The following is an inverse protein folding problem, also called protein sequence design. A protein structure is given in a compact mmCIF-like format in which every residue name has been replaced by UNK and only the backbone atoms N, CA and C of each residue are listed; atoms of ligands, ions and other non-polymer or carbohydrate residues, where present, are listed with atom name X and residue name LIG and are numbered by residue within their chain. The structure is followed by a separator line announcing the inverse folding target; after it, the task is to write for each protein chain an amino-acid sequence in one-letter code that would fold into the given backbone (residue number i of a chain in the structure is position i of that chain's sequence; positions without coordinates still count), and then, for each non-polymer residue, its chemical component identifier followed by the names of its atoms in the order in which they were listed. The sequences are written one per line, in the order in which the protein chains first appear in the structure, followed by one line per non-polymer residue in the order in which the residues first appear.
data_IF_633655467580
#
_entry.id   IF_633655467580
#
_cell.length_a   1.000
_cell.length_b   1.000
_cell.length_c   1.000
_cell.angle_alpha   90.00
_cell.angle_beta   90.00
_cell.angle_gamma   90.00
#
_symmetry.space_group_name_H-M   'P 1'
#
loop_
_entity.id
_entity.type
_entity.pdbx_description
1 polymer ?
#
# COMPACT_ATOMS: atom_id res chain seq x y z
N UNK A 1 12.42 9.81 6.72
CA UNK A 1 11.13 9.35 6.27
C UNK A 1 11.58 8.87 5.37
N UNK A 2 12.38 8.55 4.17
CA UNK A 2 12.22 7.70 3.34
C UNK A 2 12.28 6.36 3.36
N UNK A 3 13.09 5.76 4.89
CA UNK A 3 13.19 4.71 4.90
C UNK A 3 11.84 3.84 4.98
N UNK A 4 10.78 5.08 6.08
CA UNK A 4 9.83 4.84 6.47
C UNK A 4 8.12 4.82 5.56
N UNK A 5 8.62 6.01 4.14
CA UNK A 5 7.87 5.39 3.33
C UNK A 5 7.86 4.14 2.55
N UNK A 6 8.85 4.13 2.22
CA UNK A 6 9.48 2.65 1.75
C UNK A 6 8.96 1.32 2.62
N UNK A 7 9.45 1.19 3.87
CA UNK A 7 8.51 0.20 4.59
C UNK A 7 7.04 0.00 4.29
N UNK A 8 6.47 0.88 4.45
CA UNK A 8 4.95 0.98 4.43
C UNK A 8 4.54 0.99 3.32
N UNK A 9 5.15 1.15 2.42
CA UNK A 9 5.01 0.64 0.86
C UNK A 9 5.08 -1.16 0.50
N UNK A 10 6.30 -1.57 1.35
CA UNK A 10 6.67 -2.50 1.41
C UNK A 10 5.55 -3.85 1.94
N UNK A 11 5.25 -2.60 2.98
CA UNK A 11 3.66 -3.99 3.84
C UNK A 11 2.27 -3.74 3.26
N UNK A 12 2.17 -2.86 2.71
CA UNK A 12 0.88 -2.77 2.15
C UNK A 12 1.24 -3.78 0.84
N UNK A 13 2.07 -3.41 -0.10
CA UNK A 13 2.09 -4.36 -1.22
C UNK A 13 2.10 -6.05 -0.82
N UNK A 14 2.34 -6.28 0.50
CA UNK A 14 2.38 -7.72 1.03
C UNK A 14 0.86 -7.87 0.67
N UNK A 15 0.43 -7.15 1.89
CA UNK A 15 -1.02 -7.29 1.99
C UNK A 15 -1.76 -7.74 0.83
N UNK A 16 -1.53 -6.61 -0.69
CA UNK A 16 -2.07 -6.59 -1.76
C UNK A 16 -1.37 -7.94 -2.17
N UNK A 17 -0.12 -8.60 -2.64
CA UNK A 17 0.32 -9.55 -2.52
C UNK A 17 0.11 -11.31 -2.35
N UNK A 18 -0.56 -11.33 -0.96
CA UNK A 18 -0.78 -12.27 0.11
C UNK A 18 -2.72 -12.01 -0.33
N UNK A 19 -3.30 -11.16 -0.90
CA UNK A 19 -4.56 -11.11 -1.19
C UNK A 19 -4.59 -11.91 -2.55
N UNK A 20 -3.73 -11.55 -3.64
CA UNK A 20 -3.53 -12.26 -4.76
C UNK A 20 -3.24 -13.52 -5.03
N UNK A 21 -2.62 -14.19 -3.68
CA UNK A 21 -1.98 -15.35 -3.38
C UNK A 21 -3.35 -16.35 -3.05
N UNK A 22 -4.19 -15.36 -2.31
CA UNK A 22 -5.51 -16.17 -1.59
C UNK A 22 -6.51 -16.33 -3.13
N UNK A 23 -6.41 -15.79 -4.03
CA UNK A 23 -7.68 -15.61 -5.34
C UNK A 23 -6.46 -16.32 -6.16
N UNK A 24 -5.32 -17.13 -5.81
CA UNK A 24 -4.72 -17.76 -6.46
C UNK A 24 -4.03 -17.23 -7.79
N UNK A 25 -3.95 -15.94 -8.26
CA UNK A 25 -3.41 -15.59 -9.42
C UNK A 25 -2.13 -15.99 -9.58
N UNK A 26 -2.04 -15.62 -10.67
CA UNK A 26 -0.70 -15.54 -11.66
C UNK A 26 -0.12 -14.98 -11.32
N UNK A 27 1.70 -14.54 -11.38
CA UNK A 27 2.70 -13.91 -10.95
C UNK A 27 2.32 -12.02 -11.11
N UNK A 28 1.39 -12.09 -12.45
CA UNK A 28 1.25 -10.91 -13.33
C UNK A 28 0.39 -10.18 -12.31
N UNK A 29 -1.01 -11.05 -11.93
CA UNK A 29 -1.54 -10.89 -10.77
C UNK A 29 -1.32 -10.13 -9.51
N UNK A 30 0.07 -11.05 -9.10
CA UNK A 30 0.50 -10.57 -8.19
C UNK A 30 1.09 -9.20 -8.00
N UNK A 31 2.07 -8.73 -8.95
CA UNK A 31 2.66 -7.86 -9.58
C UNK A 31 1.98 -6.48 -9.46
N UNK A 32 0.52 -6.78 -9.63
CA UNK A 32 -0.94 -6.01 -9.64
C UNK A 32 -1.53 -5.48 -8.84
N UNK A 33 -1.39 -6.31 -7.76
CA UNK A 33 -2.29 -5.96 -6.95
C UNK A 33 -1.75 -5.69 -5.55
N UNK A 34 -0.12 -6.31 -6.17
CA UNK A 34 0.78 -5.25 -4.91
C UNK A 34 1.30 -4.00 -5.12
N UNK A 35 1.04 -3.48 -6.47
CA UNK A 35 1.22 -2.60 -6.69
C UNK A 35 0.49 -2.01 -6.49
N UNK A 36 -1.00 -1.59 -6.52
CA UNK A 36 -2.17 -0.92 -6.71
C UNK A 36 -1.98 -0.89 -5.03
N UNK A 37 -2.31 -1.59 -4.18
CA UNK A 37 -2.21 -1.99 -2.92
C UNK A 37 -1.27 -1.38 -2.13
N UNK A 38 0.07 -1.13 -2.38
CA UNK A 38 1.10 -0.45 -1.96
C UNK A 38 1.27 1.09 -2.19
N UNK A 39 1.01 1.16 -3.68
CA UNK A 39 1.12 2.70 -3.90
C UNK A 39 -0.25 3.45 -4.20
N UNK A 40 -1.41 2.73 -4.03
CA UNK A 40 -3.32 3.41 -4.60
C UNK A 40 -3.52 4.73 -3.39
N UNK A 41 -3.02 4.23 -2.06
CA UNK A 41 -3.37 5.08 -1.12
C UNK A 41 -2.64 6.58 -1.11
N UNK A 42 -1.35 6.34 -1.45
CA UNK A 42 -0.47 7.68 -1.43
C UNK A 42 -0.93 8.35 -2.86
N UNK A 43 -0.80 7.33 -4.03
CA UNK A 43 -0.92 8.12 -5.87
C UNK A 43 -2.52 9.33 -5.14
N UNK A 44 -3.77 8.68 -4.17
CA UNK A 44 -4.81 9.49 -4.69
C UNK A 44 -4.85 10.75 -3.02
N UNK A 45 -3.50 10.60 -2.25
CA UNK A 45 -3.13 11.70 -1.47
C UNK A 45 -2.97 12.79 -2.06
N UNK A 46 -1.69 12.31 -3.14
CA UNK A 46 -0.51 13.21 -4.07
C UNK A 46 -1.33 13.71 -4.96
N UNK A 47 -2.86 13.25 -5.69
CA UNK A 47 -3.33 13.85 -6.72
C UNK A 47 -4.10 14.91 -5.88
N UNK A 48 -4.95 14.71 -4.80
CA UNK A 48 -5.67 15.69 -4.07
C UNK A 48 -4.99 16.68 -3.37
N UNK A 49 -3.92 16.49 -2.96
CA UNK A 49 -2.99 17.82 -2.61
C UNK A 49 -2.23 18.68 -3.66
N UNK A 50 -2.63 18.24 -5.26
CA UNK A 50 -1.74 18.43 -6.38
C UNK A 50 -0.60 18.29 -6.11
N UNK A 51 0.28 17.30 -5.85
CA UNK A 51 1.68 17.28 -5.84
C UNK A 51 1.56 16.29 -7.16
N UNK A 52 3.40 15.80 -7.18
CA UNK A 52 3.38 14.73 -8.49
C UNK A 52 3.55 13.41 -7.50
N UNK A 53 3.00 12.52 -8.49
CA UNK A 53 2.50 11.02 -8.04
C UNK A 53 4.36 10.49 -7.26
N UNK A 54 4.11 9.98 -6.34
CA UNK A 54 5.37 9.46 -5.84
C UNK A 54 6.37 9.03 -6.50
N UNK A 55 5.57 7.75 -6.99
CA UNK A 55 6.34 6.82 -7.57
C UNK A 55 6.38 6.83 -8.66
N UNK A 56 5.77 7.84 -9.30
CA UNK A 56 6.32 8.42 -10.84
C UNK A 56 7.30 9.41 -10.83
N UNK A 57 7.74 10.08 -10.04
CA UNK A 57 8.17 11.08 -9.76
C UNK A 57 10.17 10.31 -9.21
N UNK A 58 9.64 8.88 -8.47
CA UNK A 58 10.75 7.75 -8.37
C UNK A 58 10.62 6.48 -8.44
N UNK A 59 10.43 5.91 -9.07
CA UNK A 59 10.52 4.56 -9.68
C UNK A 59 10.98 3.34 -8.93
N UNK A 60 11.44 3.60 -7.02
CA UNK A 60 12.19 2.71 -6.40
C UNK A 60 10.81 2.02 -6.03
N UNK A 61 9.77 2.81 -5.75
CA UNK A 61 8.57 2.45 -4.82
C UNK A 61 7.95 1.51 -6.01
N UNK A 62 7.68 1.70 -6.98
CA UNK A 62 7.21 0.18 -8.34
C UNK A 62 7.97 -0.87 -7.87
N UNK A 63 9.53 -0.72 -7.79
CA UNK A 63 10.44 -1.43 -7.69
C UNK A 63 10.46 -2.41 -6.58
N UNK A 64 10.09 -2.00 -5.07
CA UNK A 64 9.90 -2.55 -4.08
C UNK A 64 8.23 -3.70 -4.02
N UNK A 65 7.37 -2.85 -5.03
CA UNK A 65 5.94 -2.96 -5.16
C UNK A 65 6.21 -5.14 -6.04
N UNK A 66 6.95 -4.48 -6.80
CA UNK A 66 7.43 -5.81 -7.57
C UNK A 66 8.22 -6.68 -6.93
N UNK A 67 9.24 -6.34 -6.00
CA UNK A 67 10.32 -7.26 -5.13
C UNK A 67 9.37 -7.95 -4.36
N UNK A 68 8.20 -7.32 -3.71
CA UNK A 68 7.60 -8.04 -2.73
C UNK A 68 6.21 -8.90 -3.08
N UNK A 69 6.02 -8.30 -4.13
CA UNK A 69 5.32 -9.45 -4.89
C UNK A 69 5.98 -10.67 -5.42
N UNK A 70 7.47 -10.38 -5.88
CA UNK A 70 7.73 -11.75 -6.15
C UNK A 70 8.41 -12.71 -4.82
N UNK A 71 8.73 -12.13 -3.51
CA UNK A 71 8.53 -12.73 -2.94
C UNK A 71 7.36 -13.65 -1.93
N UNK A 72 6.72 -12.81 -2.13
CA UNK A 72 5.26 -13.16 -1.58
C UNK A 72 5.04 -14.71 -2.52
N UNK A 73 5.31 -14.04 -3.95
CA UNK A 73 4.65 -15.50 -4.89
C UNK A 73 5.36 -16.80 -4.91
N UNK A 74 6.37 -16.82 -4.41
CA UNK A 74 7.47 -17.50 -4.23
C UNK A 74 7.23 -17.95 -2.87
N UNK A 75 7.17 -17.65 -1.41
CA UNK A 75 7.03 -17.61 -0.18
C UNK A 75 5.61 -18.22 0.70
N UNK A 76 4.34 -17.58 -0.51
CA UNK A 76 3.10 -17.89 0.00
C UNK A 76 2.77 -19.45 0.80
N UNK A 77 3.28 -20.22 -0.35
CA UNK A 77 3.20 -21.27 -0.16
C UNK A 77 3.42 -22.53 1.48
N UNK A 78 3.93 -21.51 1.96
CA UNK A 78 5.06 -21.98 3.30
C UNK A 78 4.13 -21.33 4.33
N UNK A 79 3.45 -20.38 4.00
CA UNK A 79 2.70 -19.97 5.45
C UNK A 79 1.53 -20.50 5.56
N UNK A 80 1.09 -20.74 6.66
CA UNK A 80 -0.37 -22.22 7.19
C UNK A 80 -1.27 -21.33 7.37
N UNK A 81 -1.22 -20.00 7.31
CA UNK A 81 -2.43 -19.12 7.06
C UNK A 81 -2.34 -17.84 6.45
N UNK A 82 -2.13 -17.51 5.36
CA UNK A 82 -2.23 -16.22 4.58
C UNK A 82 -3.06 -14.88 5.18
N UNK A 83 -4.28 -15.57 5.20
CA UNK A 83 -5.15 -14.70 6.00
C UNK A 83 -4.78 -13.84 7.55
N UNK A 84 -3.99 -14.54 8.12
CA UNK A 84 -4.02 -13.90 9.44
C UNK A 84 -2.63 -12.89 9.49
N UNK A 85 -1.95 -13.73 8.26
CA UNK A 85 -0.74 -12.24 7.99
C UNK A 85 -1.09 -11.51 7.28
N UNK A 86 -2.09 -11.41 6.30
CA UNK A 86 -2.73 -10.12 5.61
C UNK A 86 -3.34 -9.62 6.86
N UNK A 87 -3.95 -9.89 7.68
CA UNK A 87 -4.85 -9.17 8.74
C UNK A 87 -3.58 -8.37 9.44
N UNK A 88 -2.45 -8.47 10.21
CA UNK A 88 -1.38 -8.40 10.78
C UNK A 88 -0.85 -7.31 10.05
N UNK A 89 -0.69 -7.60 9.07
CA UNK A 89 0.40 -6.85 7.63
C UNK A 89 -0.62 -5.36 7.53
N UNK A 90 -1.86 -5.40 7.70
CA UNK A 90 -3.09 -4.69 7.07
C UNK A 90 -2.91 -3.42 8.13
N UNK A 91 -3.03 -4.13 9.50
CA UNK A 91 -3.30 -3.19 10.48
C UNK A 91 -1.69 -2.26 10.85
N UNK A 92 -0.73 -2.99 10.82
CA UNK A 92 0.70 -2.60 10.52
C UNK A 92 0.62 -1.64 9.25
N UNK A 93 0.66 -1.59 8.12
CA UNK A 93 -0.26 -0.57 7.25
C UNK A 93 -0.70 0.58 7.56
N UNK A 94 -2.03 0.36 8.07
CA UNK A 94 -2.95 0.91 8.26
C UNK A 94 -2.63 2.13 9.15
N UNK A 95 -2.06 1.71 10.40
CA UNK A 95 -1.27 2.50 11.31
C UNK A 95 0.19 3.57 10.53
N UNK A 96 1.04 2.44 10.19
CA UNK A 96 1.76 3.54 9.11
C UNK A 96 1.28 4.58 8.19
N UNK A 97 0.44 4.32 7.55
CA UNK A 97 0.28 5.55 6.01
C UNK A 97 -0.77 6.19 7.08
N UNK A 98 -1.70 6.03 8.01
CA UNK A 98 -2.40 7.12 8.89
C UNK A 98 -1.53 8.48 9.45
N UNK A 99 -0.06 8.13 9.67
CA UNK A 99 0.88 8.93 10.22
C UNK A 99 1.75 9.63 9.05
N UNK A 100 2.02 8.95 8.15
CA UNK A 100 2.27 9.12 7.06
C UNK A 100 1.87 10.04 5.84
N UNK A 101 0.24 9.58 5.84
CA UNK A 101 -0.45 10.59 5.06
C UNK A 101 -0.52 12.01 6.17
N UNK A 102 -0.97 12.08 7.31
CA UNK A 102 -1.34 13.35 8.36
C UNK A 102 -0.05 14.03 8.02
N UNK A 103 1.20 13.35 7.96
CA UNK A 103 2.34 14.43 8.34
C UNK A 103 2.66 15.18 7.69
N UNK A 104 2.65 14.83 5.96
CA UNK A 104 2.86 14.98 4.69
C UNK A 104 1.43 16.15 4.00
N UNK A 105 0.28 15.95 4.46
CA UNK A 105 -1.11 16.48 4.62
C UNK A 105 -0.37 18.15 5.44
N UNK A 106 -0.11 18.03 6.65
CA UNK A 106 -0.26 18.91 7.65
C UNK A 106 1.44 19.68 7.24
N UNK A 107 2.53 18.63 7.00
CA UNK A 107 3.91 19.76 5.79
C UNK A 107 3.01 20.74 4.94
N UNK A 108 1.96 20.36 3.81
CA UNK A 108 1.85 21.34 2.66
C UNK A 108 0.59 21.78 2.97
N UNK A 109 -0.44 21.77 3.28
CA UNK A 109 -1.50 22.70 3.57
C UNK A 109 -1.07 23.69 5.55
N UNK A 110 -0.95 22.79 6.30
CA UNK A 110 -0.74 23.36 7.56
C UNK A 110 -2.02 23.97 8.14
N UNK A 111 -3.14 22.94 7.62
CA UNK A 111 -4.02 22.42 8.23
C UNK A 111 -4.21 21.48 9.16
N UNK A 112 -4.79 21.22 10.59
CA UNK A 112 -5.07 20.10 11.00
C UNK A 112 -6.04 18.95 10.46
N UNK A 113 -6.97 19.83 10.02
CA UNK A 113 -8.30 18.97 9.30
C UNK A 113 -7.93 18.31 8.41
N UNK A 114 -7.52 18.69 7.39
CA UNK A 114 -6.57 18.17 6.11
C UNK A 114 -5.49 17.14 6.31
N UNK A 115 -4.93 17.50 7.40
CA UNK A 115 -3.83 16.51 8.11
C UNK A 115 -4.78 15.25 8.63
N UNK A 116 -5.75 15.26 9.53
CA UNK A 116 -6.78 14.06 9.34
C UNK A 116 -6.87 13.47 8.18
N UNK A 117 -7.48 14.25 7.25
CA UNK A 117 -8.12 14.00 6.27
C UNK A 117 -7.38 12.36 5.33
N UNK A 118 -6.33 13.50 5.12
CA UNK A 118 -5.13 12.56 3.96
C UNK A 118 -4.41 11.70 4.86
N UNK A 119 -4.57 11.60 6.24
CA UNK A 119 -3.95 10.29 7.02
C UNK A 119 -5.01 9.34 6.98
N UNK A 120 -6.26 9.46 6.42
CA UNK A 120 -7.52 7.96 6.82
C UNK A 120 -7.48 7.80 5.28
N UNK A 121 -7.47 8.75 4.06
CA UNK A 121 -7.69 8.40 3.26
C UNK A 121 -6.59 7.51 2.56
N UNK A 122 -4.90 7.77 2.68
CA UNK A 122 -3.50 7.37 2.37
C UNK A 122 -3.88 5.79 3.37
N UNK A 123 -4.51 5.66 4.58
CA UNK A 123 -3.90 4.48 4.91
C UNK A 123 -5.31 3.45 4.46
N UNK A 124 -6.61 3.85 4.13
CA UNK A 124 -7.94 3.31 3.88
C UNK A 124 -8.10 2.77 2.18
N UNK A 125 -7.71 3.75 1.45
CA UNK A 125 -7.41 3.63 0.09
C UNK A 125 -6.83 2.46 -0.70
N UNK A 126 -5.61 2.22 -0.09
CA UNK A 126 -4.96 0.99 -0.46
C UNK A 126 -5.72 -0.36 -0.38
N UNK A 127 -5.95 -0.89 0.96
CA UNK A 127 -7.20 -1.89 1.67
C UNK A 127 -8.41 -1.59 0.65
N UNK A 128 -8.64 -0.98 0.73
CA UNK A 128 -10.45 -0.52 -0.50
C UNK A 128 -10.03 -0.94 -1.97
N UNK A 129 -8.88 -0.67 -2.65
CA UNK A 129 -8.80 -0.92 -4.06
C UNK A 129 -8.45 -2.39 -3.84
N UNK A 130 -7.70 -2.74 -3.07
CA UNK A 130 -7.35 -4.13 -3.13
C UNK A 130 -8.81 -5.56 -2.64
N UNK A 131 -9.19 -5.02 -1.89
CA UNK A 131 -10.93 -5.65 -1.37
C UNK A 131 -11.40 -5.59 -2.69
N UNK A 132 -12.26 -4.26 -2.92
CA UNK A 132 -12.75 -4.39 -4.71
C UNK A 132 -12.00 -5.35 -5.68
N UNK A 133 -10.84 -5.39 -5.65
CA UNK A 133 -10.42 -6.35 -6.68
C UNK A 133 -10.18 -7.87 -6.55
N UNK A 134 -10.85 -8.11 -5.06
CA UNK A 134 -11.08 -9.54 -4.90
C UNK A 134 -12.22 -9.66 -5.15
N UNK A 135 -13.06 -8.84 -4.86
CA UNK A 135 -14.82 -8.99 -5.53
C UNK A 135 -15.47 -9.98 -6.86
N UNK A 136 -14.52 -9.68 -7.78
CA UNK A 136 -14.66 -10.53 -8.88
C UNK A 136 -13.90 -11.75 -9.24
#
# INVERSE_FOLDING_TARGET
MALLDYAGVAVFAATGALAASRKQLDIIGFLFLASVTGIGGGTLRDVILNLPVFWVANSSYVLICAAVAVLVFFGAHRVESRWKWLLWLDAIGLAAFSVMGAAKGLAITGSPVVSVITGVLTATSGGILRDLLEIG
#
